data_IF_632919791488
#
_entry.id   IF_632919791488
#
_cell.length_a   1.000
_cell.length_b   1.000
_cell.length_c   1.000
_cell.angle_alpha   90.00
_cell.angle_beta   90.00
_cell.angle_gamma   90.00
#
_symmetry.space_group_name_H-M   'P 1'
#
loop_
_entity.id
_entity.type
_entity.pdbx_description
1 polymer ?
#
# COMPACT_ATOMS: atom_id res chain seq x y z
N UNK A 1 24.76 -27.47 -4.29
CA UNK A 1 23.82 -27.24 -3.24
C UNK A 1 23.33 -25.53 -3.81
N UNK A 2 21.89 -25.35 -3.50
CA UNK A 2 21.40 -24.63 -4.02
C UNK A 2 21.59 -23.62 -2.71
N UNK A 3 21.59 -22.66 -2.76
CA UNK A 3 21.64 -21.68 -1.44
C UNK A 3 20.24 -21.34 -0.89
N UNK A 4 20.21 -21.14 0.36
CA UNK A 4 18.67 -21.22 1.06
C UNK A 4 18.34 -19.68 1.04
N UNK A 5 17.27 -18.72 0.66
CA UNK A 5 17.22 -17.98 0.80
C UNK A 5 16.80 -17.69 2.66
N UNK A 6 17.31 -16.91 3.47
CA UNK A 6 17.15 -16.38 5.08
C UNK A 6 16.37 -15.44 4.78
N UNK A 7 15.64 -15.12 5.08
CA UNK A 7 15.00 -13.55 6.13
C UNK A 7 16.06 -13.35 7.43
N UNK A 8 16.74 -12.16 7.25
CA UNK A 8 17.17 -11.99 8.33
C UNK A 8 17.26 -10.48 8.73
N UNK A 9 15.85 -10.04 8.29
CA UNK A 9 15.43 -8.39 9.00
C UNK A 9 14.04 -8.33 7.97
N UNK A 10 13.30 -7.91 9.05
CA UNK A 10 12.00 -7.34 8.46
C UNK A 10 11.55 -6.15 9.00
N UNK A 11 10.55 -5.04 8.38
CA UNK A 11 10.52 -3.85 8.89
C UNK A 11 9.25 -2.75 8.03
N UNK A 12 8.57 -2.21 8.30
CA UNK A 12 7.41 -1.64 7.83
C UNK A 12 6.99 -0.98 8.29
N UNK A 13 5.60 -0.23 7.66
CA UNK A 13 4.26 0.84 8.57
C UNK A 13 3.09 0.12 8.03
N UNK A 14 1.77 0.27 8.18
CA UNK A 14 0.69 -0.50 7.33
C UNK A 14 -0.48 0.40 8.91
N UNK A 15 -1.56 -0.10 8.97
CA UNK A 15 -2.40 0.51 9.70
C UNK A 15 -2.64 0.21 10.71
N UNK A 16 -1.96 -1.03 11.24
CA UNK A 16 -1.46 -1.55 12.60
C UNK A 16 -0.48 -0.60 13.23
N UNK A 17 1.06 0.03 12.52
CA UNK A 17 1.68 0.56 13.11
C UNK A 17 3.00 0.16 12.28
N UNK A 18 4.32 -0.06 12.95
CA UNK A 18 5.56 -0.61 13.14
C UNK A 18 5.44 -1.94 12.81
N UNK A 19 6.58 -2.72 11.74
CA UNK A 19 6.56 -3.88 11.76
C UNK A 19 7.32 -4.79 12.13
N UNK A 20 8.12 -3.86 12.53
CA UNK A 20 9.07 -4.86 13.39
C UNK A 20 9.42 -5.34 14.28
N UNK A 21 10.09 -6.16 15.38
CA UNK A 21 9.94 -6.17 16.48
C UNK A 21 8.25 -7.28 16.99
N UNK A 22 7.37 -7.09 15.52
CA UNK A 22 6.14 -7.75 15.47
C UNK A 22 5.18 -6.61 16.10
N UNK A 23 5.47 -5.55 15.99
CA UNK A 23 4.66 -4.57 16.68
C UNK A 23 3.24 -4.29 16.11
N UNK A 24 2.85 -4.57 14.55
CA UNK A 24 2.04 -4.39 14.57
C UNK A 24 0.98 -5.63 14.42
N UNK A 25 1.44 -6.39 14.53
CA UNK A 25 1.36 -8.10 14.70
C UNK A 25 0.70 -8.08 15.83
N UNK A 26 1.03 -7.36 17.47
CA UNK A 26 0.81 -7.87 18.56
C UNK A 26 -0.65 -6.77 18.30
N UNK A 27 -0.40 -5.59 17.57
CA UNK A 27 -1.88 -4.92 17.03
C UNK A 27 -2.69 -5.94 16.37
N UNK A 28 -2.84 -6.72 15.83
CA UNK A 28 -3.61 -7.32 15.39
C UNK A 28 -4.58 -7.97 15.86
N UNK A 29 -3.82 -9.03 16.93
CA UNK A 29 -4.22 -9.78 17.97
C UNK A 29 -4.38 -8.94 19.41
N UNK A 30 -5.02 -8.09 19.63
CA UNK A 30 -4.36 -7.28 20.64
C UNK A 30 -5.36 -7.90 22.10
N UNK A 31 -6.08 -8.47 21.70
CA UNK A 31 -7.44 -9.13 22.45
C UNK A 31 -6.84 -10.81 22.93
N UNK A 32 -5.63 -11.04 22.53
CA UNK A 32 -5.32 -12.33 23.34
C UNK A 32 -3.67 -11.79 23.99
N UNK A 33 -3.43 -10.54 23.87
CA UNK A 33 -2.08 -10.12 24.70
C UNK A 33 -2.17 -10.44 25.73
N UNK A 34 -1.43 -10.29 26.31
CA UNK A 34 -1.12 -10.13 28.35
C UNK A 34 -1.45 -8.39 28.49
N UNK A 35 -1.51 -8.20 29.61
CA UNK A 35 -1.83 -7.10 30.26
C UNK A 35 -0.25 -5.97 29.68
N UNK A 36 0.69 -6.52 29.94
CA UNK A 36 1.78 -5.51 29.57
C UNK A 36 2.65 -5.73 28.37
N UNK A 37 2.15 -6.63 27.41
CA UNK A 37 1.91 -6.31 25.82
C UNK A 37 1.38 -5.29 25.30
N UNK A 38 -0.09 -5.35 25.66
CA UNK A 38 -1.14 -4.34 25.75
C UNK A 38 -0.52 -3.14 25.61
N UNK A 39 0.10 -2.54 26.88
CA UNK A 39 0.72 -1.52 27.35
C UNK A 39 1.54 -1.47 26.43
N UNK A 40 2.79 -2.27 26.02
CA UNK A 40 3.88 -1.89 25.15
C UNK A 40 3.37 -1.60 23.95
N UNK A 41 2.78 -2.22 23.61
CA UNK A 41 1.93 -2.12 22.01
C UNK A 41 1.59 -0.36 22.08
N UNK A 42 0.63 -0.01 22.89
CA UNK A 42 0.49 0.87 23.30
C UNK A 42 1.29 2.15 22.95
N UNK A 43 1.87 1.92 24.17
CA UNK A 43 3.16 2.84 24.29
C UNK A 43 4.24 2.83 22.73
N UNK A 44 4.09 2.12 22.33
CA UNK A 44 5.37 2.02 20.94
C UNK A 44 4.65 2.51 19.81
N UNK A 45 2.71 2.05 19.54
CA UNK A 45 2.22 3.12 18.66
C UNK A 45 2.17 5.02 18.81
N UNK A 46 1.98 5.13 20.77
CA UNK A 46 2.01 6.22 21.05
C UNK A 46 3.34 7.06 20.90
N UNK A 47 4.39 6.67 21.36
CA UNK A 47 5.84 7.02 20.30
C UNK A 47 6.04 7.48 18.91
N UNK A 48 5.65 5.94 18.22
CA UNK A 48 5.79 6.27 16.49
C UNK A 48 4.93 7.56 16.29
N UNK A 49 4.11 8.15 16.75
CA UNK A 49 3.07 9.13 16.57
C UNK A 49 3.36 10.17 17.25
N UNK A 50 4.15 10.33 18.28
CA UNK A 50 4.60 11.74 19.43
C UNK A 50 4.27 11.92 19.77
N UNK A 51 3.40 10.91 20.85
CA UNK A 51 2.69 11.37 22.31
C UNK A 51 3.89 10.41 23.09
N UNK A 52 4.57 10.31 23.16
CA UNK A 52 5.76 9.96 23.42
C UNK A 52 6.01 8.48 24.44
N UNK A 53 6.74 7.83 25.45
CA UNK A 53 6.66 6.59 25.54
C UNK A 53 5.54 5.55 26.71
N UNK A 54 5.23 6.60 27.54
CA UNK A 54 4.49 5.98 28.58
C UNK A 54 2.73 6.33 28.94
N UNK A 55 2.51 6.24 27.76
CA UNK A 55 0.97 6.77 27.26
C UNK A 55 -0.02 5.76 27.82
N UNK A 56 0.18 4.59 27.94
CA UNK A 56 -0.09 3.22 28.41
C UNK A 56 -0.80 3.95 29.56
N UNK A 57 -0.51 4.53 30.61
CA UNK A 57 -1.23 5.10 31.90
C UNK A 57 -1.76 6.03 31.86
N UNK A 58 -2.35 6.78 30.54
CA UNK A 58 -3.87 7.73 30.28
C UNK A 58 -4.47 6.71 29.71
N UNK A 59 -5.30 6.29 30.51
CA UNK A 59 -6.63 5.71 29.49
C UNK A 59 -7.48 6.40 28.26
N UNK A 60 -7.56 7.25 28.26
CA UNK A 60 -7.84 8.28 26.89
C UNK A 60 -6.82 8.47 26.13
N UNK A 61 -5.60 8.32 26.30
CA UNK A 61 -4.58 8.58 25.59
C UNK A 61 -4.78 7.42 24.89
N UNK A 62 -4.44 6.26 25.48
CA UNK A 62 -4.30 4.98 25.27
C UNK A 62 -5.61 4.22 23.95
N UNK A 63 -6.73 4.89 24.20
CA UNK A 63 -7.95 4.69 23.81
C UNK A 63 -7.45 5.43 22.39
N UNK A 64 -7.69 6.80 22.48
CA UNK A 64 -7.08 7.48 21.19
C UNK A 64 -6.04 7.14 20.19
N UNK A 65 -5.27 6.30 20.52
CA UNK A 65 -3.95 5.64 19.40
C UNK A 65 -4.79 3.98 18.93
N UNK A 66 -5.96 3.58 19.98
CA UNK A 66 -6.22 2.14 19.68
C UNK A 66 -7.60 2.71 18.51
N UNK A 67 -8.10 3.78 19.14
CA UNK A 67 -9.36 4.08 17.58
C UNK A 67 -8.32 4.64 16.44
N UNK A 68 -7.18 5.32 16.36
CA UNK A 68 -6.51 6.10 15.30
C UNK A 68 -5.36 4.62 14.63
N UNK A 69 -5.82 3.54 14.59
CA UNK A 69 -5.06 2.56 13.75
C UNK A 69 -6.07 1.97 13.34
N UNK A 70 -5.76 0.69 12.41
CA UNK A 70 -6.69 -0.34 11.61
C UNK A 70 -6.96 0.54 10.59
N UNK A 71 -8.17 -0.45 9.84
CA UNK A 71 -9.25 0.21 9.16
C UNK A 71 -9.96 1.42 9.87
N UNK A 72 -10.79 2.28 9.19
CA UNK A 72 -11.00 3.25 10.00
C UNK A 72 -11.82 4.61 8.91
N UNK A 73 -12.34 4.73 9.23
CA UNK A 73 -12.86 6.40 8.63
C UNK A 73 -11.62 6.98 8.07
N UNK A 74 -11.51 7.54 6.81
CA UNK A 74 -10.51 8.30 6.07
C UNK A 74 -10.90 9.17 6.87
N UNK A 75 -9.55 9.87 7.40
CA UNK A 75 -8.71 10.72 8.21
C UNK A 75 -8.63 11.97 7.28
N UNK A 76 -8.94 13.57 7.96
CA UNK A 76 -9.02 14.56 6.91
C UNK A 76 -7.29 14.87 6.61
N UNK A 77 -6.42 14.14 7.49
CA UNK A 77 -4.74 14.69 7.28
C UNK A 77 -5.01 13.83 5.59
N UNK A 78 -5.44 12.73 5.07
CA UNK A 78 -5.34 12.01 3.61
C UNK A 78 -6.22 13.14 2.96
N UNK A 79 -7.61 13.21 3.54
CA UNK A 79 -8.35 14.22 2.38
C UNK A 79 -10.31 13.98 3.46
N UNK A 80 -10.48 15.18 3.21
CA UNK A 80 -12.02 14.97 3.66
C UNK A 80 -13.46 14.05 2.57
N UNK A 81 -13.69 13.07 2.62
CA UNK A 81 -14.08 12.06 1.95
C UNK A 81 -15.83 12.21 1.40
N UNK A 82 -16.36 13.54 2.50
CA UNK A 82 -17.72 14.21 2.37
C UNK A 82 -17.53 15.35 0.96
N UNK A 83 -16.48 16.25 1.17
CA UNK A 83 -16.38 16.94 -0.03
C UNK A 83 -14.88 17.15 -0.73
N UNK A 84 -14.69 16.23 -1.29
CA UNK A 84 -13.81 15.88 -2.21
C UNK A 84 -14.01 16.90 -3.66
N UNK A 85 -13.12 17.75 -3.94
CA UNK A 85 -13.26 18.98 -5.04
C UNK A 85 -13.36 18.11 -6.38
N UNK A 86 -14.19 18.61 -6.95
CA UNK A 86 -14.27 18.76 -8.42
C UNK A 86 -14.68 19.41 -9.44
N UNK A 87 -14.84 20.00 -10.52
CA UNK A 87 -15.40 20.77 -11.57
C UNK A 87 -16.16 20.41 -12.34
N UNK A 88 -17.89 21.07 -11.90
CA UNK A 88 -18.98 20.96 -13.34
C UNK A 88 -18.97 21.95 -14.04
N UNK A 89 -19.18 20.74 -15.62
CA UNK A 89 -19.54 21.97 -16.33
C UNK A 89 -21.37 22.72 -15.72
N UNK A 90 -21.31 24.10 -16.07
CA UNK A 90 -22.49 25.06 -15.82
C UNK A 90 -22.43 25.27 -16.87
N UNK A 91 -23.53 26.66 -17.44
CA UNK A 91 -24.25 27.43 -18.26
C UNK A 91 -24.37 28.75 -18.00
N UNK A 92 -24.10 29.78 -18.38
CA UNK A 92 -24.27 30.99 -18.33
C UNK A 92 -25.33 31.57 -19.32
N UNK A 93 -26.75 32.12 -18.94
CA UNK A 93 -27.56 32.30 -19.76
C UNK A 93 -27.55 34.20 -20.43
N UNK A 94 -26.66 34.65 -19.36
CA UNK A 94 -26.42 36.19 -19.76
C UNK A 94 -24.93 36.15 -20.00
N UNK A 95 -24.27 37.09 -20.51
CA UNK A 95 -22.94 38.06 -20.94
C UNK A 95 -22.75 38.14 -19.60
N UNK A 96 -21.46 37.13 -19.06
CA UNK A 96 -20.77 37.70 -17.96
C UNK A 96 -19.47 38.27 -18.39
N UNK A 97 -18.38 39.11 -17.38
CA UNK A 97 -17.66 39.50 -17.04
C UNK A 97 -16.34 38.85 -16.09
N UNK A 98 -15.32 39.21 -16.56
CA UNK A 98 -13.81 38.68 -15.53
C UNK A 98 -12.89 39.05 -15.57
N UNK A 99 -12.56 39.32 -14.79
CA UNK A 99 -10.91 40.64 -14.52
C UNK A 99 -9.91 39.49 -14.13
N UNK A 100 -8.79 40.17 -15.34
CA UNK A 100 -7.80 38.91 -15.14
C UNK A 100 -6.40 39.97 -15.26
N UNK A 101 -5.39 39.78 -14.32
CA UNK A 101 -4.04 40.50 -14.24
C UNK A 101 -2.89 40.06 -15.66
N UNK A 102 -2.08 40.38 -15.74
CA UNK A 102 -1.27 39.98 -16.96
C UNK A 102 -0.83 38.47 -16.84
N UNK A 103 -0.65 38.06 -15.72
CA UNK A 103 -0.18 36.53 -15.85
C UNK A 103 -1.09 35.66 -16.36
N UNK A 104 -2.52 36.11 -16.29
CA UNK A 104 -3.88 34.89 -15.74
C UNK A 104 -4.26 35.13 -17.49
N UNK A 105 -4.13 35.63 -18.25
CA UNK A 105 -4.61 36.51 -19.84
C UNK A 105 -4.12 35.21 -20.74
N UNK A 106 -4.93 34.53 -20.89
CA UNK A 106 -5.00 33.25 -22.41
C UNK A 106 -3.71 34.04 -23.58
N UNK A 107 -3.01 32.69 -23.92
CA UNK A 107 -2.63 33.46 -25.21
C UNK A 107 -3.27 33.45 -26.43
N UNK A 108 -4.37 33.39 -26.48
CA UNK A 108 -5.26 33.14 -28.17
C UNK A 108 -6.23 33.58 -26.68
N UNK A 109 -7.05 34.83 -27.02
CA UNK A 109 -8.79 34.42 -26.73
C UNK A 109 -9.73 33.55 -26.88
N UNK A 110 -10.44 32.99 -26.27
CA UNK A 110 -11.29 31.82 -26.38
C UNK A 110 -12.50 32.60 -27.32
N UNK A 111 -12.94 31.96 -27.74
CA UNK A 111 -14.37 31.90 -28.85
C UNK A 111 -15.64 32.70 -27.60
N UNK A 112 -16.08 33.70 -28.18
CA UNK A 112 -17.18 33.99 -27.52
C UNK A 112 -16.53 35.14 -26.14
N UNK A 113 -15.47 35.40 -26.38
CA UNK A 113 -14.56 35.92 -25.37
C UNK A 113 -14.02 37.64 -25.93
N UNK A 114 -14.63 38.99 -25.23
CA UNK A 114 -14.08 40.06 -26.02
C UNK A 114 -13.72 40.92 -24.81
N UNK A 115 -12.79 41.71 -25.33
CA UNK A 115 -11.95 42.66 -24.52
C UNK A 115 -12.68 43.96 -23.81
N UNK A 116 -12.89 44.20 -22.54
CA UNK A 116 -13.64 44.75 -22.10
C UNK A 116 -12.70 46.59 -21.94
N UNK A 117 -13.05 47.02 -20.77
CA UNK A 117 -12.39 48.10 -19.94
C UNK A 117 -11.02 48.26 -19.13
N UNK A 118 -10.02 48.38 -19.22
CA UNK A 118 -8.45 48.38 -18.29
C UNK A 118 -9.02 49.16 -17.25
N UNK A 119 -8.64 48.40 -15.65
CA UNK A 119 -8.63 49.24 -14.82
C UNK A 119 -7.08 48.96 -13.72
N UNK A 120 -6.14 49.75 -14.22
CA UNK A 120 -5.06 49.58 -13.26
C UNK A 120 -4.50 48.93 -14.00
N UNK A 121 -3.74 47.07 -12.97
CA UNK A 121 -2.94 46.49 -14.22
C UNK A 121 -4.40 45.15 -14.27
N UNK A 122 -5.64 45.11 -14.60
CA UNK A 122 -7.02 43.99 -14.41
C UNK A 122 -6.98 44.79 -15.82
N UNK A 123 -7.77 43.31 -16.25
CA UNK A 123 -8.16 43.76 -18.02
C UNK A 123 -9.56 42.86 -17.41
N UNK A 124 -10.81 43.66 -17.62
CA UNK A 124 -12.17 43.29 -17.97
C UNK A 124 -11.80 42.02 -19.36
N UNK A 125 -12.65 40.82 -19.23
CA UNK A 125 -12.93 39.94 -20.40
C UNK A 125 -14.74 39.38 -20.37
N UNK A 126 -15.12 39.96 -21.50
CA UNK A 126 -16.64 39.99 -21.36
C UNK A 126 -16.83 38.70 -22.39
N UNK A 127 -17.84 37.74 -21.36
CA UNK A 127 -17.89 36.33 -21.88
C UNK A 127 -19.43 36.13 -22.38
N UNK A 128 -19.39 35.86 -23.95
CA UNK A 128 -20.79 35.06 -24.09
C UNK A 128 -21.58 34.19 -23.34
N UNK A 129 -23.05 34.48 -22.92
CA UNK A 129 -23.81 33.06 -22.79
C UNK A 129 -22.54 31.57 -23.35
N UNK A 130 -22.09 30.87 -22.61
CA UNK A 130 -21.99 29.51 -22.69
C UNK A 130 -21.38 28.58 -21.41
N UNK A 131 -20.82 27.92 -21.87
CA UNK A 131 -20.13 26.70 -20.71
C UNK A 131 -18.93 27.32 -20.20
N UNK A 132 -19.45 27.03 -18.48
CA UNK A 132 -18.27 27.24 -17.54
C UNK A 132 -17.92 26.42 -16.39
N UNK A 133 -16.36 26.20 -16.60
CA UNK A 133 -16.42 25.43 -15.56
C UNK A 133 -16.40 25.64 -14.00
N UNK A 134 -17.46 25.25 -12.86
CA UNK A 134 -17.69 25.32 -11.43
C UNK A 134 -16.86 24.66 -10.53
N UNK A 135 -15.82 25.31 -9.64
CA UNK A 135 -15.70 24.35 -8.78
C UNK A 135 -16.95 23.90 -7.69
N UNK A 136 -16.61 22.64 -7.58
CA UNK A 136 -17.81 22.01 -6.15
C UNK A 136 -17.16 21.14 -5.77
N UNK A 137 -17.92 20.02 -4.62
CA UNK A 137 -17.86 19.09 -3.83
C UNK A 137 -18.34 18.18 -4.14
N UNK A 138 -18.11 16.88 -3.93
CA UNK A 138 -18.81 15.83 -3.59
C UNK A 138 -18.16 14.88 -2.53
N UNK A 139 -19.26 14.05 -2.09
CA UNK A 139 -19.42 12.48 -1.17
C UNK A 139 -18.87 12.00 -1.62
N UNK A 140 -17.67 11.11 -1.53
CA UNK A 140 -17.69 9.89 -1.74
C UNK A 140 -18.40 8.48 -1.17
N UNK A 141 -18.81 7.66 -2.02
CA UNK A 141 -19.61 6.29 -1.42
C UNK A 141 -18.64 5.67 -0.90
N UNK A 142 -17.58 5.74 -0.57
CA UNK A 142 -16.25 5.00 -0.01
C UNK A 142 -15.64 6.06 1.11
N UNK A 143 -15.80 5.20 2.48
CA UNK A 143 -15.68 6.40 3.38
C UNK A 143 -14.65 6.04 4.18
N UNK A 144 -13.87 4.58 4.04
CA UNK A 144 -13.37 3.80 5.28
C UNK A 144 -11.77 3.29 4.27
N UNK A 145 -11.01 2.99 4.81
CA UNK A 145 -9.07 2.87 4.48
C UNK A 145 -8.66 2.57 5.42
N UNK A 146 -7.66 1.49 5.00
CA UNK A 146 -6.65 0.80 6.05
C UNK A 146 -5.53 2.11 6.07
N UNK A 147 -5.57 3.07 6.97
CA UNK A 147 -4.52 3.98 7.14
C UNK A 147 -3.13 3.85 8.56
N UNK A 148 -1.69 4.68 7.57
CA UNK A 148 -0.97 4.40 9.12
C UNK A 148 -1.28 5.26 9.98
N UNK A 149 -0.84 4.79 11.73
CA UNK A 149 -1.75 5.69 12.57
C UNK A 149 -1.27 7.06 12.18
N UNK A 150 -2.70 7.44 12.81
CA UNK A 150 -2.86 8.61 12.66
C UNK A 150 -2.04 9.69 13.87
N UNK A 151 -1.70 10.42 12.82
CA UNK A 151 -0.36 11.19 13.72
C UNK A 151 1.13 10.85 13.38
N UNK A 152 0.88 10.03 12.65
CA UNK A 152 2.69 9.60 11.80
C UNK A 152 3.27 10.37 10.77
N UNK A 153 4.22 10.86 11.15
CA UNK A 153 4.28 11.85 10.26
C UNK A 153 6.36 11.60 9.94
N UNK A 154 6.05 10.62 8.84
CA UNK A 154 7.42 10.21 8.25
C UNK A 154 8.53 11.69 7.73
N UNK A 155 7.98 12.57 7.49
CA UNK A 155 8.55 13.61 6.92
C UNK A 155 9.59 14.40 8.20
N UNK A 156 9.02 13.76 9.43
CA UNK A 156 9.94 14.31 10.59
C UNK A 156 11.08 13.23 10.79
N UNK A 157 11.67 12.12 10.03
CA UNK A 157 12.27 11.37 9.88
C UNK A 157 13.99 11.76 8.99
N UNK A 158 13.43 12.39 7.98
CA UNK A 158 14.37 12.97 7.11
C UNK A 158 14.23 13.80 6.05
N UNK A 159 15.31 14.79 5.48
CA UNK A 159 14.96 16.07 4.77
C UNK A 159 13.93 15.37 3.32
N UNK A 160 12.06 14.97 3.72
CA UNK A 160 11.37 14.29 2.55
C UNK A 160 10.94 15.37 1.40
N UNK A 161 11.31 16.67 1.08
CA UNK A 161 10.79 17.57 0.45
C UNK A 161 10.51 17.21 -0.61
N UNK A 162 9.37 17.20 -1.29
CA UNK A 162 8.98 16.79 -2.42
C UNK A 162 8.69 15.65 -2.72
N UNK A 163 9.22 14.46 -1.70
CA UNK A 163 8.49 13.22 -1.85
C UNK A 163 7.35 12.99 -1.76
N UNK A 164 6.94 12.01 -2.90
CA UNK A 164 5.60 11.75 -2.41
C UNK A 164 5.74 11.09 -0.89
N UNK A 165 4.40 10.61 -0.33
CA UNK A 165 4.15 9.69 1.05
C UNK A 165 4.67 8.64 0.73
N UNK A 166 4.37 7.46 -0.36
CA UNK A 166 5.24 6.71 -1.06
C UNK A 166 6.21 6.12 -1.06
N UNK A 167 7.18 7.42 -1.24
CA UNK A 167 8.41 7.23 -1.37
C UNK A 167 9.43 7.86 0.72
N UNK A 168 8.04 8.82 1.28
CA UNK A 168 8.19 8.06 2.57
C UNK A 168 8.32 7.51 3.27
N UNK A 169 6.87 6.60 3.23
CA UNK A 169 7.06 5.17 3.54
C UNK A 169 8.10 4.00 3.51
N UNK A 170 8.54 3.88 2.07
CA UNK A 170 9.67 3.43 1.74
C UNK A 170 10.81 3.24 2.48
N UNK A 171 11.35 4.27 2.93
CA UNK A 171 12.55 4.88 3.32
C UNK A 171 12.27 4.76 4.73
N UNK A 172 11.35 4.92 5.93
CA UNK A 172 10.51 4.64 6.70
C UNK A 172 10.95 3.11 7.07
N UNK A 173 10.29 2.49 6.30
CA UNK A 173 10.38 0.90 6.11
C UNK A 173 11.27 0.19 6.11
N UNK A 174 12.24 0.69 5.16
CA UNK A 174 13.79 0.21 4.57
C UNK A 174 14.40 0.30 6.00
N UNK A 175 14.52 1.53 6.53
CA UNK A 175 15.37 1.90 8.14
C UNK A 175 14.70 0.80 9.10
N UNK A 176 13.60 0.72 9.07
CA UNK A 176 13.12 0.17 10.32
C UNK A 176 13.45 -1.54 9.85
N UNK A 177 13.45 -2.33 8.71
CA UNK A 177 13.91 -3.46 7.99
C UNK A 177 15.51 -3.52 8.88
N UNK A 178 15.78 -2.62 8.28
CA UNK A 178 17.88 -2.46 8.35
C UNK A 178 18.44 -2.30 9.92
N UNK A 179 17.14 -1.67 10.90
CA UNK A 179 17.89 -1.52 12.04
C UNK A 179 17.28 -2.52 12.86
N UNK A 180 16.40 -3.34 12.54
CA UNK A 180 15.73 -4.36 13.43
C UNK A 180 16.73 -5.91 12.84
N UNK A 181 17.53 -5.86 11.71
CA UNK A 181 18.73 -7.02 11.13
C UNK A 181 19.18 -7.31 12.57
N UNK A 182 19.92 -5.88 13.33
CA UNK A 182 20.67 -5.64 14.11
C UNK A 182 22.51 -5.68 13.29
N UNK A 183 21.94 -5.87 11.98
CA UNK A 183 23.21 -5.87 10.63
C UNK A 183 24.24 -4.55 10.34
N UNK A 184 25.42 -4.41 10.63
CA UNK A 184 26.19 -3.31 10.10
C UNK A 184 26.28 -3.25 8.50
N UNK A 185 25.40 -2.31 7.69
CA UNK A 185 26.24 -2.55 6.19
C UNK A 185 27.21 -2.60 5.53
N UNK A 186 28.14 -1.73 6.37
CA UNK A 186 29.52 -1.60 6.04
C UNK A 186 30.59 -3.13 6.39
N UNK A 187 29.99 -4.09 7.49
CA UNK A 187 30.29 -5.34 7.48
C UNK A 187 30.30 -6.40 6.43
N UNK A 188 28.69 -6.15 6.51
CA UNK A 188 28.33 -6.50 5.11
C UNK A 188 29.20 -6.42 3.86
N UNK A 189 29.79 -4.95 3.12
CA UNK A 189 30.21 -4.74 2.03
C UNK A 189 31.52 -5.30 2.33
N UNK A 190 32.12 -5.54 3.48
CA UNK A 190 33.40 -6.35 3.32
C UNK A 190 33.54 -7.82 2.93
N UNK A 191 32.48 -8.65 2.78
CA UNK A 191 32.36 -10.27 2.81
C UNK A 191 31.28 -10.66 0.60
N UNK A 192 31.01 -9.22 0.76
CA UNK A 192 30.79 -9.28 -0.97
C UNK A 192 31.16 -8.49 -1.68
N UNK A 193 30.80 -9.11 -2.92
CA UNK A 193 31.73 -8.16 -4.14
C UNK A 193 30.33 -7.09 -4.30
N UNK A 194 30.68 -5.66 -4.85
CA UNK A 194 29.71 -5.04 -5.18
C UNK A 194 28.21 -5.30 -6.14
N UNK A 195 28.12 -6.51 -6.97
CA UNK A 195 27.17 -6.97 -7.22
C UNK A 195 26.46 -8.02 -6.78
N UNK A 196 27.08 -8.26 -5.87
CA UNK A 196 26.17 -9.21 -5.31
C UNK A 196 25.40 -9.09 -4.03
N UNK A 197 24.88 -7.87 -4.66
CA UNK A 197 23.50 -7.47 -3.67
C UNK A 197 22.39 -6.92 -4.53
N UNK A 198 20.88 -6.96 -4.78
CA UNK A 198 19.74 -6.83 -5.00
C UNK A 198 18.68 -5.85 -4.56
N UNK A 199 17.91 -5.20 -4.99
CA UNK A 199 17.01 -4.26 -4.57
C UNK A 199 15.75 -4.59 -5.49
N UNK A 200 14.74 -5.27 -4.71
CA UNK A 200 13.74 -5.21 -5.16
C UNK A 200 12.34 -4.60 -5.04
N UNK A 201 12.10 -3.38 -4.75
CA UNK A 201 10.77 -2.88 -4.36
C UNK A 201 10.03 -1.78 -5.48
N UNK A 202 8.52 -1.46 -4.89
CA UNK A 202 8.26 -0.94 -5.89
C UNK A 202 6.89 -0.62 -5.94
N UNK A 203 5.82 0.22 -6.24
CA UNK A 203 4.37 0.41 -5.84
C UNK A 203 3.68 -0.07 -7.38
N UNK A 204 2.35 -0.59 -7.33
CA UNK A 204 1.59 -1.16 -8.16
C UNK A 204 1.34 -0.23 -9.34
N UNK A 205 0.53 1.42 -8.96
CA UNK A 205 0.11 2.16 -9.62
C UNK A 205 1.02 3.64 -9.57
N UNK A 206 2.54 3.13 -8.74
CA UNK A 206 3.58 4.73 -9.38
C UNK A 206 2.63 5.48 -8.29
N UNK A 207 3.19 6.62 -7.90
CA UNK A 207 2.84 7.50 -6.74
C UNK A 207 1.72 8.80 -7.34
N UNK A 208 0.46 8.48 -7.02
CA UNK A 208 -0.65 9.08 -7.25
C UNK A 208 -0.66 10.38 -6.86
N UNK A 209 0.19 10.88 -5.89
CA UNK A 209 -0.31 11.97 -4.88
C UNK A 209 0.37 13.03 -5.80
N UNK A 210 0.28 14.67 -4.79
CA UNK A 210 0.75 15.69 -5.58
C UNK A 210 2.01 15.66 -5.84
N UNK A 211 2.83 15.13 -5.07
CA UNK A 211 4.28 14.68 -5.49
C UNK A 211 4.49 14.00 -6.65
N UNK A 212 3.89 13.69 -6.81
CA UNK A 212 4.50 12.27 -8.34
C UNK A 212 3.09 12.58 -9.28
N UNK A 213 2.90 11.51 -9.93
CA UNK A 213 1.97 11.63 -11.25
C UNK A 213 0.97 12.21 -10.67
N UNK A 214 0.12 12.24 -9.85
CA UNK A 214 -1.60 13.14 -9.10
C UNK A 214 -0.68 14.66 -9.26
N UNK A 215 0.15 15.18 -8.79
CA UNK A 215 0.62 16.41 -9.46
C UNK A 215 0.61 16.52 -10.81
N UNK A 216 1.59 15.83 -11.77
CA UNK A 216 1.93 15.73 -12.75
C UNK A 216 0.44 16.11 -13.88
N UNK A 217 -0.47 15.01 -13.47
CA UNK A 217 -1.86 14.76 -14.05
C UNK A 217 -2.13 16.56 -14.05
N UNK A 218 -2.68 16.54 -12.72
CA UNK A 218 -3.29 17.68 -12.16
C UNK A 218 -3.09 19.26 -12.54
N UNK A 219 -1.76 19.53 -12.63
CA UNK A 219 -1.01 20.55 -12.56
C UNK A 219 -1.86 21.92 -13.52
N UNK A 220 -1.15 21.30 -14.52
CA UNK A 220 -1.68 22.58 -15.60
C UNK A 220 -3.48 22.78 -15.27
N UNK A 221 -4.33 21.41 -15.36
CA UNK A 221 -5.87 21.86 -14.91
C UNK A 221 -6.21 22.39 -13.68
N UNK A 222 -5.42 22.58 -12.56
CA UNK A 222 -5.25 23.42 -11.84
C UNK A 222 -4.82 24.62 -11.43
N UNK A 223 -4.60 24.94 -12.80
CA UNK A 223 -3.63 26.69 -12.92
C UNK A 223 -2.49 26.35 -12.33
N UNK A 224 -1.56 25.48 -12.13
CA UNK A 224 -0.36 25.30 -11.50
C UNK A 224 0.45 24.38 -12.82
N UNK A 225 1.90 24.92 -12.60
CA UNK A 225 2.51 24.27 -13.63
C UNK A 225 3.66 23.00 -12.60
N UNK A 226 3.29 21.90 -13.70
CA UNK A 226 4.07 21.05 -13.02
C UNK A 226 5.28 20.81 -12.95
N UNK A 227 5.79 20.01 -12.04
CA UNK A 227 7.10 20.34 -11.41
C UNK A 227 8.30 19.81 -11.72
N UNK A 228 9.65 19.32 -12.04
CA UNK A 228 10.59 18.86 -12.35
C UNK A 228 10.87 17.37 -11.59
N UNK A 229 10.02 17.23 -10.85
CA UNK A 229 9.74 16.08 -9.59
C UNK A 229 9.15 15.07 -9.82
N UNK A 230 7.61 15.83 -10.18
CA UNK A 230 6.43 14.77 -10.25
C UNK A 230 6.33 13.81 -11.31
N UNK A 231 7.15 14.21 -12.40
CA UNK A 231 7.53 12.65 -13.07
C UNK A 231 7.86 11.79 -12.92
N UNK A 232 9.58 12.58 -12.62
CA UNK A 232 10.60 10.93 -12.04
C UNK A 232 9.87 10.70 -11.08
N UNK A 233 9.52 11.38 -9.95
CA UNK A 233 9.17 10.39 -8.25
C UNK A 233 8.01 9.60 -8.71
N UNK A 234 7.46 9.90 -9.77
CA UNK A 234 6.05 9.04 -9.94
C UNK A 234 5.94 7.78 -10.40
N UNK A 235 7.54 7.46 -10.54
CA UNK A 235 7.83 5.74 -11.49
C UNK A 235 7.54 4.60 -10.28
N UNK A 236 6.55 3.13 -10.43
CA UNK A 236 5.94 2.73 -9.66
C UNK A 236 7.51 1.78 -8.50
N UNK A 237 9.18 2.39 -9.74
CA UNK A 237 10.48 1.70 -9.24
C UNK A 237 11.03 2.41 -8.27
N UNK A 238 10.64 3.91 -8.02
CA UNK A 238 11.36 4.56 -7.53
C UNK A 238 11.22 4.22 -5.87
N UNK A 239 10.30 3.24 -5.07
CA UNK A 239 10.89 3.04 -3.89
C UNK A 239 11.99 2.12 -4.19
N UNK A 240 12.73 0.95 -5.11
CA UNK A 240 13.51 0.58 -5.17
C UNK A 240 14.97 1.42 -5.62
N UNK A 241 14.65 2.65 -6.43
CA UNK A 241 15.75 3.62 -6.82
C UNK A 241 16.17 4.28 -5.50
N UNK A 242 15.28 4.63 -4.68
CA UNK A 242 15.39 5.71 -3.37
C UNK A 242 16.17 4.70 -2.61
N UNK A 243 15.47 3.54 -2.11
CA UNK A 243 16.43 2.86 -1.32
C UNK A 243 17.75 1.94 -1.72
N UNK A 244 18.13 1.69 -2.94
CA UNK A 244 19.67 1.90 -3.51
C UNK A 244 20.56 3.47 -3.44
N UNK A 245 19.59 4.29 -4.00
CA UNK A 245 20.27 5.95 -4.00
C UNK A 245 20.22 6.68 -2.73
N UNK A 246 19.60 6.30 -1.58
CA UNK A 246 19.50 7.45 -0.35
C UNK A 246 19.97 6.32 0.93
N UNK A 247 20.03 5.09 1.03
CA UNK A 247 20.13 3.94 2.21
C UNK A 247 21.21 3.82 1.90
N UNK A 248 21.17 2.61 0.54
CA UNK A 248 22.30 1.39 0.30
C UNK A 248 23.65 2.04 -0.47
N UNK A 249 23.83 2.55 -1.13
CA UNK A 249 24.38 3.12 -1.76
C UNK A 249 25.16 2.04 -2.95
N UNK A 250 24.42 1.25 -3.13
CA UNK A 250 24.26 -0.02 -4.26
C UNK A 250 24.67 -0.09 -5.37
N UNK A 251 25.64 -0.53 -6.11
CA UNK A 251 26.16 -0.65 -7.52
C UNK A 251 25.05 -1.96 -7.75
N UNK A 252 24.52 -2.96 -7.22
CA UNK A 252 24.01 -4.23 -7.51
C UNK A 252 22.64 -4.36 -8.35
N UNK A 253 21.73 -5.36 -8.51
CA UNK A 253 20.84 -5.19 -9.28
C UNK A 253 19.68 -4.37 -8.29
N UNK A 254 18.77 -4.29 -9.16
CA UNK A 254 17.70 -3.46 -8.84
C UNK A 254 16.27 -3.22 -9.79
N UNK A 255 15.44 -3.34 -9.29
CA UNK A 255 13.82 -3.42 -10.34
C UNK A 255 13.02 -3.25 -9.82
N UNK A 256 11.60 -3.59 -9.96
CA UNK A 256 10.41 -3.26 -9.80
C UNK A 256 9.63 -4.42 -10.85
N UNK A 257 8.79 -5.57 -9.95
CA UNK A 257 7.94 -6.32 -10.90
C UNK A 257 6.40 -5.97 -10.22
N UNK A 258 5.96 -5.64 -10.93
CA UNK A 258 4.59 -5.15 -11.49
C UNK A 258 3.54 -6.45 -11.56
N UNK A 259 3.03 -7.36 -10.79
CA UNK A 259 2.07 -8.15 -11.02
C UNK A 259 0.95 -7.67 -9.88
N UNK A 260 0.06 -6.60 -10.70
CA UNK A 260 -0.72 -5.44 -9.80
C UNK A 260 -0.70 -6.25 -8.05
N UNK A 261 -1.60 -6.67 -7.37
CA UNK A 261 -1.82 -6.79 -6.08
C UNK A 261 -0.53 -8.16 -5.25
N UNK A 262 -0.31 -8.95 -6.42
CA UNK A 262 0.86 -9.67 -5.97
C UNK A 262 1.96 -9.17 -6.24
N UNK A 263 2.41 -7.88 -6.25
CA UNK A 263 3.60 -7.25 -6.76
C UNK A 263 4.72 -7.45 -5.97
N UNK A 264 4.55 -7.70 -4.35
CA UNK A 264 5.70 -8.01 -3.57
C UNK A 264 6.45 -9.34 -3.66
N UNK A 265 4.90 -10.46 -3.96
CA UNK A 265 5.88 -11.58 -3.96
C UNK A 265 6.47 -11.99 -5.33
N UNK A 266 6.44 -10.97 -6.45
CA UNK A 266 7.40 -11.15 -7.73
C UNK A 266 8.25 -10.05 -7.52
N UNK A 267 8.37 -9.69 -6.83
CA UNK A 267 9.85 -8.83 -6.23
C UNK A 267 11.10 -10.47 -5.26
N UNK A 268 9.83 -10.93 -4.64
CA UNK A 268 10.24 -11.71 -3.80
C UNK A 268 11.20 -13.42 -4.59
N UNK A 269 9.93 -13.51 -5.66
CA UNK A 269 10.33 -14.62 -6.47
C UNK A 269 11.65 -13.95 -7.15
N UNK A 270 11.93 -13.28 -7.99
CA UNK A 270 13.17 -12.81 -8.31
C UNK A 270 13.99 -12.54 -7.22
N UNK A 271 14.07 -12.22 -6.22
CA UNK A 271 15.21 -12.15 -5.35
C UNK A 271 15.72 -13.93 -4.56
N UNK A 272 14.41 -15.11 -4.35
CA UNK A 272 15.08 -16.06 -4.05
C UNK A 272 15.98 -16.73 -5.59
N UNK A 273 15.07 -16.42 -6.32
CA UNK A 273 15.50 -17.38 -7.67
C UNK A 273 17.11 -16.52 -7.78
N UNK A 274 17.67 -15.38 -7.91
CA UNK A 274 18.60 -14.87 -8.11
C UNK A 274 19.84 -14.98 -6.38
N UNK A 275 19.24 -15.35 -5.38
CA UNK A 275 20.16 -15.83 -4.44
C UNK A 275 20.23 -17.94 -4.96
N UNK A 276 19.39 -18.46 -5.06
CA UNK A 276 19.49 -19.51 -5.36
C UNK A 276 20.19 -20.12 -6.72
N UNK A 277 20.15 -19.08 -7.32
CA UNK A 277 21.34 -19.07 -8.99
C UNK A 277 22.90 -18.46 -8.21
N UNK A 278 22.42 -18.10 -7.15
CA UNK A 278 24.05 -17.80 -7.00
C UNK A 278 24.64 -16.21 -7.67
N UNK A 279 23.60 -15.54 -8.08
CA UNK A 279 23.36 -14.06 -8.80
C UNK A 279 23.42 -13.00 -6.99
N UNK A 280 23.59 -12.63 -6.80
CA UNK A 280 23.81 -12.17 -5.19
C UNK A 280 23.37 -13.09 -3.88
N UNK A 281 24.07 -12.54 -3.36
CA UNK A 281 24.22 -12.83 -1.72
C UNK A 281 23.26 -12.26 -0.52
N UNK A 282 22.68 -10.69 -1.11
CA UNK A 282 21.89 -10.00 -0.26
C UNK A 282 21.22 -9.56 -1.12
N UNK A 283 19.48 -9.49 -1.04
CA UNK A 283 18.83 -9.02 -1.53
C UNK A 283 17.81 -8.45 -0.67
N UNK A 284 17.05 -7.04 -1.14
CA UNK A 284 15.77 -6.05 -0.04
C UNK A 284 14.90 -6.69 -1.10
N UNK A 285 14.07 -6.93 -0.35
CA UNK A 285 12.66 -7.09 -1.56
C UNK A 285 11.56 -6.19 -0.38
N UNK A 286 10.84 -5.48 -1.15
CA UNK A 286 9.66 -4.44 -0.67
C UNK A 286 8.79 -4.58 -1.63
N UNK A 287 7.58 -3.61 -0.70
CA UNK A 287 6.65 -3.13 -1.54
C UNK A 287 6.35 -1.87 -0.55
N UNK A 288 5.93 -0.39 -1.41
CA UNK A 288 5.30 0.65 -0.91
C UNK A 288 4.25 1.39 -1.76
N UNK A 289 3.10 1.44 -1.26
CA UNK A 289 1.52 1.53 -1.75
C UNK A 289 1.28 2.33 -1.02
N UNK A 290 0.70 4.13 -1.52
CA UNK A 290 -0.41 4.91 -0.87
C UNK A 290 -1.56 5.12 -1.59
N UNK A 291 -2.19 4.35 -2.10
CA UNK A 291 -3.24 4.61 -2.71
C UNK A 291 -4.51 5.73 -2.52
N UNK A 292 -4.33 6.11 -0.98
CA UNK A 292 -5.53 6.48 -0.68
C UNK A 292 -5.39 8.24 -1.08
N UNK A 293 -5.83 8.19 -2.27
CA UNK A 293 -6.19 9.74 -2.74
C UNK A 293 -7.53 9.11 -3.58
N UNK A 294 -8.41 10.74 -3.40
CA UNK A 294 -9.90 10.74 -4.31
C UNK A 294 -9.97 10.02 -5.25
N UNK A 295 -9.14 10.35 -6.43
CA UNK A 295 -8.77 9.29 -7.74
C UNK A 295 -8.75 7.99 -8.08
N UNK A 296 -7.89 7.59 -6.65
CA UNK A 296 -7.62 6.11 -6.93
C UNK A 296 -8.74 5.59 -6.56
N UNK A 297 -9.60 6.31 -5.88
CA UNK A 297 -10.63 5.51 -5.06
C UNK A 297 -11.65 5.56 -5.83
N UNK A 298 -11.99 6.47 -6.29
CA UNK A 298 -12.73 6.54 -7.99
C UNK A 298 -12.42 5.62 -8.63
N UNK A 299 -11.02 5.59 -8.86
CA UNK A 299 -11.07 4.34 -10.24
C UNK A 299 -11.48 3.13 -9.98
N UNK A 300 -11.00 2.60 -8.71
CA UNK A 300 -11.43 1.06 -7.81
C UNK A 300 -12.99 1.15 -7.83
N UNK A 301 -13.60 2.26 -7.71
CA UNK A 301 -15.00 2.02 -7.43
C UNK A 301 -15.86 1.63 -8.56
N UNK A 302 -15.26 2.71 -9.91
CA UNK A 302 -16.13 3.02 -11.13
C UNK A 302 -16.03 1.36 -11.71
N UNK A 303 -14.77 0.31 -11.19
CA UNK A 303 -14.30 -0.99 -10.93
C UNK A 303 -15.51 -1.89 -10.18
N UNK A 304 -16.74 -1.39 -9.47
CA UNK A 304 -17.06 -2.50 -8.67
C UNK A 304 -16.38 -3.04 -7.54
N UNK A 305 -15.18 -2.33 -7.30
CA UNK A 305 -14.32 -3.09 -6.26
C UNK A 305 -14.56 -3.03 -4.86
N UNK A 306 -14.24 -1.78 -4.60
CA UNK A 306 -14.34 -1.13 -2.90
C UNK A 306 -15.91 -1.32 -2.26
N UNK A 307 -15.85 -1.41 -0.73
CA UNK A 307 -16.87 -1.64 -0.37
C UNK A 307 -17.30 -0.11 0.16
N UNK A 308 -18.67 0.51 -0.47
CA UNK A 308 -19.32 1.53 -0.61
C UNK A 308 -20.47 1.22 0.53
N UNK A 309 -20.65 2.43 1.36
CA UNK A 309 -21.77 2.70 2.63
C UNK A 309 -23.07 2.10 1.59
N UNK A 310 -23.44 1.73 0.80
CA UNK A 310 -24.90 1.69 0.14
C UNK A 310 -24.60 -0.06 0.76
N UNK A 311 -23.37 -0.57 -0.05
CA UNK A 311 -23.56 -2.23 0.32
C UNK A 311 -23.23 -2.69 1.92
N UNK A 312 -22.49 -1.72 2.53
CA UNK A 312 -21.90 -2.10 4.22
C UNK A 312 -23.64 -1.81 4.54
N UNK A 313 -24.63 -1.10 4.14
CA UNK A 313 -25.89 -0.95 4.67
C UNK A 313 -26.60 -2.28 4.80
N UNK A 314 -26.88 -2.71 3.66
CA UNK A 314 -27.23 -3.81 2.96
C UNK A 314 -26.86 -4.53 3.88
N UNK A 315 -25.97 -4.99 4.03
CA UNK A 315 -24.86 -6.34 5.09
C UNK A 315 -25.10 -5.97 6.64
N UNK A 316 -25.69 -4.84 7.10
CA UNK A 316 -25.58 -4.46 8.17
C UNK A 316 -26.91 -4.54 8.55
N UNK A 317 -28.06 -4.67 8.02
CA UNK A 317 -29.56 -4.17 8.49
C UNK A 317 -29.64 -2.95 8.39
N UNK A 318 -29.29 -1.76 8.11
CA UNK A 318 -28.92 -0.48 8.53
C UNK A 318 -29.71 0.77 7.65
N UNK A 319 -30.71 1.32 8.09
CA UNK A 319 -31.21 2.58 6.83
C UNK A 319 -30.39 3.54 6.17
N UNK A 320 -31.20 4.23 5.01
CA UNK A 320 -30.42 4.77 4.42
C UNK A 320 -29.34 5.67 4.89
N UNK A 321 -29.92 6.15 5.95
CA UNK A 321 -29.58 7.57 7.14
C UNK A 321 -28.18 7.36 8.04
N UNK A 322 -28.17 5.62 8.11
CA UNK A 322 -27.36 5.50 9.19
C UNK A 322 -25.76 5.51 8.85
N UNK A 323 -25.10 5.52 9.70
CA UNK A 323 -23.66 5.39 9.75
C UNK A 323 -23.08 3.87 9.58
N UNK A 324 -22.27 3.07 8.30
CA UNK A 324 -21.97 2.14 8.85
C UNK A 324 -20.73 1.98 9.67
N UNK A 325 -20.44 0.74 10.21
CA UNK A 325 -19.38 0.82 11.13
C UNK A 325 -17.86 0.27 10.26
N UNK A 326 -17.40 1.55 10.12
CA UNK A 326 -16.26 1.83 9.16
C UNK A 326 -15.22 0.43 9.40
N UNK A 327 -14.82 -0.03 10.56
CA UNK A 327 -13.88 -0.82 11.38
C UNK A 327 -14.31 -2.14 10.57
N UNK A 328 -15.52 -2.30 10.30
CA UNK A 328 -15.65 -3.66 9.46
C UNK A 328 -16.26 -3.81 8.50
N UNK A 329 -15.37 -2.94 7.57
CA UNK A 329 -15.68 -2.71 6.15
C UNK A 329 -14.99 -3.64 5.52
N UNK A 330 -13.60 -4.43 5.61
CA UNK A 330 -13.22 -5.62 5.27
C UNK A 330 -13.51 -7.09 5.64
N UNK A 331 -14.57 -7.69 5.19
CA UNK A 331 -14.76 -9.17 6.09
C UNK A 331 -14.46 -10.42 4.61
N UNK A 332 -13.13 -10.63 4.97
CA UNK A 332 -12.77 -11.87 3.86
C UNK A 332 -13.38 -12.85 4.40
N UNK A 333 -13.77 -13.52 3.44
CA UNK A 333 -14.50 -15.09 3.70
C UNK A 333 -16.14 -14.63 4.28
N UNK A 334 -16.39 -14.02 4.59
CA UNK A 334 -17.78 -13.88 5.23
C UNK A 334 -18.71 -12.70 4.35
N UNK A 335 -19.88 -12.07 4.93
CA UNK A 335 -20.91 -11.32 3.58
C UNK A 335 -20.29 -9.99 3.39
N UNK A 336 -20.07 -9.88 2.54
CA UNK A 336 -18.88 -8.76 1.89
C UNK A 336 -19.52 -8.23 0.80
N UNK A 337 -18.87 -6.90 0.59
CA UNK A 337 -19.43 -6.34 -0.87
C UNK A 337 -18.06 -5.61 -1.56
N UNK A 338 -16.71 -5.85 -1.06
CA UNK A 338 -15.98 -4.90 -1.91
C UNK A 338 -14.70 -5.20 -0.99
N UNK A 339 -13.62 -4.64 -1.73
CA UNK A 339 -12.29 -4.62 -1.08
C UNK A 339 -11.97 -3.23 -0.02
N UNK A 340 -11.24 -3.22 0.76
CA UNK A 340 -11.18 -1.95 1.50
C UNK A 340 -9.49 -1.65 1.29
N UNK A 341 -9.36 -0.13 0.64
CA UNK A 341 -8.22 0.66 0.84
C UNK A 341 -7.42 0.38 1.51
N UNK A 342 -5.81 -0.11 1.55
CA UNK A 342 -5.06 0.13 2.62
C UNK A 342 -3.40 1.05 1.84
N UNK A 343 -3.24 1.67 3.12
CA UNK A 343 -1.36 1.59 2.59
C UNK A 343 -0.60 1.11 3.25
N UNK A 344 0.58 0.97 2.83
CA UNK A 344 1.81 0.09 3.61
C UNK A 344 3.03 0.60 2.75
N UNK A 345 4.00 -0.09 3.70
CA UNK A 345 5.28 0.26 3.00
C UNK A 345 6.25 -1.13 4.27
N UNK A 346 6.48 -2.05 3.25
CA UNK A 346 6.71 -3.38 3.72
C UNK A 346 8.45 -3.71 3.18
N UNK A 347 9.47 -4.26 4.28
CA UNK A 347 10.65 -4.24 3.40
C UNK A 347 10.90 -5.83 4.19
N UNK A 348 11.73 -6.86 3.74
CA UNK A 348 12.62 -7.76 3.99
C UNK A 348 14.02 -7.77 3.78
N UNK A 349 14.73 -8.33 4.49
CA UNK A 349 16.46 -8.61 3.67
C UNK A 349 16.30 -10.25 3.93
N UNK A 350 16.55 -10.57 2.47
CA UNK A 350 17.12 -11.92 2.31
C UNK A 350 18.77 -12.33 2.43
N UNK A 351 19.48 -13.54 2.73
CA UNK A 351 20.77 -13.42 2.73
C UNK A 351 20.75 -15.14 1.92
N UNK A 352 21.73 -15.70 1.59
CA UNK A 352 22.17 -16.66 1.27
C UNK A 352 22.63 -17.53 2.94
N UNK A 353 22.37 -18.44 2.51
CA UNK A 353 22.93 -19.27 4.21
C UNK A 353 23.94 -19.16 4.27
N UNK A 354 24.78 -19.44 3.88
CA UNK A 354 26.37 -19.05 4.24
C UNK A 354 26.82 -17.85 4.38
N UNK A 355 26.50 -16.83 3.99
CA UNK A 355 26.79 -15.20 4.51
C UNK A 355 25.97 -15.01 5.79
N UNK A 356 24.56 -15.38 5.62
CA UNK A 356 24.06 -15.14 7.04
C UNK A 356 24.65 -15.99 8.31
N UNK A 357 25.13 -17.17 7.75
CA UNK A 357 25.99 -18.01 9.34
C UNK A 357 26.80 -17.52 9.71
N UNK A 358 27.72 -16.81 8.69
CA UNK A 358 29.34 -16.15 8.66
C UNK A 358 28.86 -14.87 9.32
N UNK A 359 27.87 -13.92 8.96
CA UNK A 359 28.07 -12.84 10.02
C UNK A 359 26.84 -12.74 11.43
N UNK A 360 26.52 -14.07 11.73
CA UNK A 360 25.75 -14.30 12.65
C UNK A 360 24.40 -13.13 12.91
N UNK A 361 23.70 -13.42 11.67
CA UNK A 361 22.35 -12.66 11.19
C UNK A 361 21.55 -13.34 11.94
N UNK A 362 20.36 -12.33 12.87
CA UNK A 362 19.27 -13.30 13.21
C UNK A 362 18.45 -14.16 11.85
N UNK A 363 17.78 -15.04 12.44
CA UNK A 363 16.94 -15.59 11.35
C UNK A 363 15.64 -15.85 11.98
N UNK A 364 15.17 -15.06 10.69
CA UNK A 364 13.32 -15.19 11.66
C UNK A 364 12.62 -15.65 10.39
N UNK A 365 13.10 -16.71 9.56
CA UNK A 365 12.56 -17.50 8.40
C UNK A 365 13.06 -18.06 7.14
N UNK A 366 12.83 -18.88 6.46
CA UNK A 366 13.13 -19.16 4.90
C UNK A 366 11.99 -19.10 4.05
N UNK A 367 12.53 -18.72 2.83
CA UNK A 367 11.85 -18.79 1.45
C UNK A 367 12.01 -19.12 0.47
N UNK A 368 12.14 -20.83 0.58
CA UNK A 368 12.46 -21.98 -0.22
C UNK A 368 11.97 -21.87 -1.69
N UNK A 369 10.54 -21.31 -1.70
CA UNK A 369 10.04 -21.44 -3.45
C UNK A 369 8.88 -20.10 -2.92
N UNK A 370 8.93 -19.49 -4.29
CA UNK A 370 7.83 -18.26 -4.70
C UNK A 370 7.43 -19.04 -5.91
N UNK A 371 6.03 -19.53 -6.40
CA UNK A 371 5.50 -19.56 -7.52
C UNK A 371 4.33 -18.00 -8.22
N UNK A 372 4.39 -18.45 -9.01
CA UNK A 372 3.55 -17.35 -9.91
C UNK A 372 2.74 -17.78 -11.35
N UNK A 373 1.84 -18.09 -11.44
CA UNK A 373 1.33 -18.71 -13.14
C UNK A 373 -0.21 -17.63 -13.48
N UNK A 374 -0.20 -17.15 -14.65
CA UNK A 374 -1.09 -16.45 -15.24
C UNK A 374 -2.28 -17.37 -15.30
N UNK A 375 -3.76 -16.77 -15.96
CA UNK A 375 -4.68 -17.42 -15.90
C UNK A 375 -5.13 -17.94 -17.40
N UNK A 376 -4.47 -18.07 -18.52
CA UNK A 376 -4.16 -18.08 -19.09
C UNK A 376 -5.26 -17.14 -20.39
N UNK A 377 -6.23 -17.56 -21.40
CA UNK A 377 -6.99 -16.12 -22.30
C UNK A 377 -8.17 -16.10 -21.13
N UNK A 378 -8.51 -15.06 -20.85
CA UNK A 378 -9.69 -14.54 -20.46
C UNK A 378 -10.36 -13.67 -21.12
N UNK A 379 -11.72 -13.06 -20.55
CA UNK A 379 -12.70 -12.08 -21.01
C UNK A 379 -12.18 -10.72 -20.67
N UNK A 380 -12.68 -10.80 -19.08
CA UNK A 380 -12.05 -9.88 -18.38
C UNK A 380 -10.48 -9.82 -17.91
N UNK A 381 -10.25 -8.82 -17.98
CA UNK A 381 -8.54 -8.43 -17.65
C UNK A 381 -8.54 -8.73 -15.99
N UNK A 382 -9.87 -8.24 -15.35
CA UNK A 382 -9.91 -7.86 -13.45
C UNK A 382 -10.21 -9.48 -13.22
N UNK A 383 -10.90 -10.19 -13.44
CA UNK A 383 -11.21 -11.35 -13.59
C UNK A 383 -10.47 -12.42 -12.66
N UNK A 384 -10.62 -12.94 -11.80
CA UNK A 384 -9.71 -13.97 -11.24
C UNK A 384 -9.75 -14.99 -12.00
N UNK A 385 -8.78 -15.91 -11.91
CA UNK A 385 -8.35 -17.39 -12.58
C UNK A 385 -8.23 -18.27 -12.49
N UNK A 386 -7.63 -19.08 -13.27
CA UNK A 386 -6.82 -20.60 -12.95
C UNK A 386 -5.15 -20.37 -12.78
N UNK A 387 -4.82 -19.45 -12.96
CA UNK A 387 -3.47 -19.51 -12.23
C UNK A 387 -2.84 -20.08 -11.06
N UNK A 388 -3.92 -19.55 -10.10
CA UNK A 388 -3.81 -19.46 -8.65
C UNK A 388 -3.71 -20.98 -7.74
N UNK A 389 -4.37 -21.62 -8.68
CA UNK A 389 -4.58 -22.99 -8.21
C UNK A 389 -2.91 -24.11 -8.70
N UNK A 390 -2.35 -23.50 -9.60
CA UNK A 390 -0.96 -24.05 -10.14
C UNK A 390 -0.32 -23.51 -9.09
N UNK A 391 -0.26 -21.97 -8.33
CA UNK A 391 0.75 -21.61 -7.84
C UNK A 391 1.10 -21.77 -6.18
N UNK A 392 -0.74 -22.31 -5.82
CA UNK A 392 -0.60 -22.84 -4.23
C UNK A 392 -0.30 -23.91 -4.20
N UNK A 393 -0.48 -25.07 -5.28
CA UNK A 393 -0.12 -26.60 -5.44
C UNK A 393 1.50 -26.83 -5.32
N UNK A 394 2.12 -25.80 -6.28
CA UNK A 394 3.71 -25.74 -5.96
C UNK A 394 4.33 -25.32 -4.95
N UNK A 395 3.18 -24.29 -4.22
CA UNK A 395 3.64 -24.02 -3.10
C UNK A 395 3.74 -25.07 -1.96
N UNK A 396 3.00 -25.39 -1.91
CA UNK A 396 2.38 -26.31 -1.03
C UNK A 396 3.60 -27.68 -1.24
N UNK A 397 2.94 -28.55 -2.36
CA UNK A 397 3.82 -29.07 -2.57
C UNK A 397 5.83 -29.30 -2.39
N UNK A 398 6.42 -27.67 -2.66
CA UNK A 398 7.15 -27.47 -1.99
C UNK A 398 7.73 -27.43 -1.13
N UNK A 399 6.60 -27.74 0.33
CA UNK A 399 6.69 -27.48 1.28
C UNK A 399 7.02 -28.75 2.27
N UNK A 400 6.94 -30.05 1.20
CA UNK A 400 7.13 -31.34 1.47
C UNK A 400 8.10 -31.97 1.84
N UNK A 401 8.91 -32.44 2.71
CA UNK A 401 10.46 -32.69 3.11
C UNK A 401 10.33 -34.31 2.58
N UNK A 402 8.70 -34.98 2.92
CA UNK A 402 8.71 -36.20 2.63
C UNK A 402 7.44 -36.42 2.23
N UNK A 403 6.66 -37.47 1.75
CA UNK A 403 5.20 -37.59 0.97
C UNK A 403 4.30 -37.78 2.10
N UNK A 404 4.86 -38.35 3.23
CA UNK A 404 4.02 -38.83 4.95
C UNK A 404 4.10 -37.90 5.71
N UNK A 405 3.98 -36.40 5.60
CA UNK A 405 4.47 -35.50 6.00
C UNK A 405 3.03 -34.60 6.02
N UNK A 406 2.48 -34.80 7.48
CA UNK A 406 1.45 -34.75 8.71
C UNK A 406 1.55 -33.05 8.75
N UNK A 407 2.99 -32.54 8.91
CA UNK A 407 3.34 -30.91 8.83
C UNK A 407 2.24 -29.87 8.22
N UNK A 408 2.27 -30.45 7.21
CA UNK A 408 1.68 -29.88 5.44
C UNK A 408 -0.02 -29.35 6.30
N UNK A 409 -0.76 -30.45 6.78
CA UNK A 409 -2.12 -30.33 7.81
C UNK A 409 -2.24 -30.08 8.76
N UNK A 410 -1.11 -30.57 9.48
CA UNK A 410 -1.19 -29.40 10.97
C UNK A 410 -0.27 -28.61 11.48
N UNK A 411 0.90 -27.97 10.47
CA UNK A 411 2.03 -27.47 11.18
C UNK A 411 1.75 -25.90 10.32
N UNK A 412 1.13 -26.33 9.25
CA UNK A 412 1.25 -24.90 8.37
C UNK A 412 -0.50 -24.04 8.52
N UNK A 413 -0.27 -22.58 7.97
CA UNK A 413 -1.48 -21.32 8.02
C UNK A 413 -1.20 -21.08 6.47
N UNK A 414 -2.43 -21.19 5.97
CA UNK A 414 -2.82 -20.33 4.74
C UNK A 414 -2.97 -18.99 4.93
N UNK A 415 -1.76 -17.82 4.51
CA UNK A 415 -1.89 -16.32 4.46
C UNK A 415 -3.35 -16.03 3.59
N UNK A 416 -4.45 -15.68 3.10
CA UNK A 416 -5.08 -15.75 2.49
C UNK A 416 -4.95 -14.63 1.37
N UNK A 417 -4.94 -14.56 0.40
CA UNK A 417 -5.29 -13.40 -0.70
C UNK A 417 -6.77 -12.48 -0.04
N UNK A 418 -7.66 -12.92 0.47
CA UNK A 418 -8.93 -12.74 1.09
C UNK A 418 -9.26 -11.13 1.25
N UNK A 419 -9.68 -10.26 -0.01
CA UNK A 419 -9.89 -9.45 -0.36
C UNK A 419 -11.17 -8.83 0.30
N UNK A 420 -12.04 -9.57 0.80
CA UNK A 420 -13.94 -9.04 0.84
C UNK A 420 -14.13 -8.71 -0.16
N UNK A 421 -13.83 -9.65 -1.55
CA UNK A 421 -14.77 -9.62 -2.18
C UNK A 421 -15.85 -10.34 -2.11
N UNK A 422 -17.59 -10.74 -3.11
CA UNK A 422 -18.07 -11.62 -3.23
C UNK A 422 -17.36 -12.79 -4.07
N UNK A 423 -16.23 -12.38 -5.09
CA UNK A 423 -16.08 -13.46 -6.17
C UNK A 423 -14.84 -13.97 -5.30
N UNK A 424 -13.79 -13.31 -4.82
CA UNK A 424 -12.71 -13.74 -4.39
C UNK A 424 -13.29 -15.05 -2.94
N UNK A 425 -14.15 -14.73 -2.30
CA UNK A 425 -14.56 -15.67 -1.21
C UNK A 425 -14.89 -16.92 -1.91
N UNK A 426 -15.70 -16.93 -3.22
CA UNK A 426 -15.66 -18.17 -3.63
C UNK A 426 -14.39 -18.63 -4.29
N UNK A 427 -14.29 -17.96 -5.19
CA UNK A 427 -12.98 -18.34 -5.98
C UNK A 427 -11.64 -18.84 -5.18
N UNK A 428 -11.28 -18.02 -4.17
CA UNK A 428 -10.11 -18.39 -3.58
C UNK A 428 -10.41 -19.69 -2.57
N UNK A 429 -11.77 -19.73 -1.59
CA UNK A 429 -11.56 -20.93 -1.24
C UNK A 429 -12.31 -22.35 -2.11
N UNK A 430 -12.42 -22.16 -2.78
CA UNK A 430 -12.30 -23.38 -3.88
C UNK A 430 -10.81 -23.50 -4.45
N UNK A 431 -10.28 -22.64 -4.62
CA UNK A 431 -8.44 -22.71 -4.49
C UNK A 431 -8.03 -23.97 -2.95
N UNK A 432 -8.14 -23.21 -2.38
CA UNK A 432 -7.91 -23.56 -1.07
C UNK A 432 -7.97 -24.83 -1.06
N UNK A 433 -9.65 -25.79 -1.08
CA UNK A 433 -10.38 -26.69 -0.84
C UNK A 433 -9.71 -27.76 -1.69
N UNK A 434 -10.04 -27.50 -3.49
CA UNK A 434 -9.23 -28.25 -3.91
C UNK A 434 -7.72 -28.72 -3.71
N UNK A 435 -6.87 -27.89 -3.48
CA UNK A 435 -5.41 -27.72 -2.98
C UNK A 435 -5.38 -28.79 -1.97
N UNK A 436 -5.86 -28.53 -0.64
CA UNK A 436 -6.33 -29.34 0.32
C UNK A 436 -6.55 -30.86 0.17
N UNK A 437 -7.62 -31.09 -0.73
CA UNK A 437 -7.86 -32.41 -1.29
C UNK A 437 -6.85 -33.10 -1.63
N UNK A 438 -6.10 -32.24 -2.88
CA UNK A 438 -4.96 -32.87 -3.50
C UNK A 438 -3.98 -33.86 -2.31
N UNK A 439 -3.85 -32.87 -1.17
CA UNK A 439 -2.77 -32.87 -0.71
C UNK A 439 -3.27 -33.99 1.25
N UNK A 440 -4.79 -34.68 0.72
CA UNK A 440 -5.44 -35.05 1.79
C UNK A 440 -5.48 -33.96 3.18
N UNK A 441 -5.85 -33.09 2.83
CA UNK A 441 -5.89 -31.90 4.33
C UNK A 441 -7.00 -31.79 4.81
N UNK A 442 -7.43 -32.01 5.45
CA UNK A 442 -9.39 -31.85 6.20
C UNK A 442 -9.59 -30.71 6.55
N UNK A 443 -8.71 -30.15 7.15
CA UNK A 443 -9.09 -28.63 7.92
C UNK A 443 -7.64 -27.29 8.03
N UNK A 444 -7.61 -27.03 6.99
CA UNK A 444 -6.36 -26.57 6.22
C UNK A 444 -6.30 -25.12 7.52
N UNK A 445 -5.40 -24.37 8.39
CA UNK A 445 -5.59 -23.11 8.77
C UNK A 445 -5.59 -21.72 7.56
N UNK A 446 -6.42 -20.73 8.24
CA UNK A 446 -6.43 -19.74 6.98
C UNK A 446 -6.54 -18.87 7.73
N UNK A 447 -5.58 -17.70 7.07
CA UNK A 447 -6.41 -16.47 7.89
C UNK A 447 -6.11 -15.18 7.20
N UNK A 448 -6.48 -13.85 7.13
CA UNK A 448 -6.61 -12.96 6.22
C UNK A 448 -6.96 -11.78 6.86
N UNK A 449 -5.01 -11.20 6.84
CA UNK A 449 -4.80 -10.04 7.21
C UNK A 449 -6.01 -8.41 7.01
N UNK A 450 -5.95 -8.57 5.59
CA UNK A 450 -6.65 -7.82 4.86
C UNK A 450 -8.00 -7.56 5.92
N UNK A 451 -8.33 -8.09 6.68
CA UNK A 451 -9.66 -8.12 7.32
C UNK A 451 -9.42 -6.50 8.30
N UNK A 452 -8.08 -6.78 8.67
CA UNK A 452 -7.60 -5.23 9.54
C UNK A 452 -6.96 -4.13 9.29
N UNK A 453 -6.33 -4.66 8.41
CA UNK A 453 -5.13 -3.87 7.26
C UNK A 453 -6.04 -3.25 6.23
N UNK A 454 -6.78 -3.66 5.93
CA UNK A 454 -7.27 -3.61 4.64
C UNK A 454 -6.07 -4.24 3.42
N UNK A 455 -6.61 -3.57 2.17
CA UNK A 455 -5.31 -3.60 0.69
C UNK A 455 -4.53 -2.80 0.42
N UNK A 456 -3.18 -3.33 0.96
CA UNK A 456 -2.31 -2.42 0.47
C UNK A 456 -1.34 -2.43 -1.07
#
# INVERSE_FOLDING_TARGET
MTALPLIVGFGGINAAGRSSDHQAFRRLIMDTLTPSETARTVNQIGALIGLGPDISMNEAQAQHVLENTLIRRIHPDWFNPDAVPLNRLGHTKETSSIWLGPLQIPNALPVGWSVGRKEGRLTEYVIEPGDLLKPCTRRLSVQAAGMAPTGFRPDMFYPSRNHPRTLQLALFALSDCWLSSGLQWHHIKHHIAPNQVAVFAGSSIGQMDESGFGGMLKSALLGKRTTSKQLPLGYPQMPADFSNAYVLGSLGRSGASMGACASFLYNLHNAVDGIQEGRYKVAIVGGADCPITPEVIEGFRAMGALAEDQGLRELDGLGDTDTPNYRRTSRPFGLNCGFTMGESSQYGILMDDQLALELGATIYGSVPTVASHADGGKRSISAPGAGNYLTLAQAAASSLTTPDDDVLAHETLVQAHGTSTPQNRVTESDVLSRVAQTFGIDQWMVSAVKSQLGHS
#
